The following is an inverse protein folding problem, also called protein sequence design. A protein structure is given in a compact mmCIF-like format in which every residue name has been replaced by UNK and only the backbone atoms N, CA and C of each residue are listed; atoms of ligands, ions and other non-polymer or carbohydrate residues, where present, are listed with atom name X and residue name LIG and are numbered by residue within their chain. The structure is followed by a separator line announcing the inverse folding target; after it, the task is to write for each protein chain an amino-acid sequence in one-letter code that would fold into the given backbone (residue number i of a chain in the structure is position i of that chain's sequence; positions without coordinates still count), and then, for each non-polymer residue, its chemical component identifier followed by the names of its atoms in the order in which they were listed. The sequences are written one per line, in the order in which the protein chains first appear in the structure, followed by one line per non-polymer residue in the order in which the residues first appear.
data_IF_730267107424
#
_entry.id   IF_730267107424
#
_cell.length_a   1.000
_cell.length_b   1.000
_cell.length_c   1.000
_cell.angle_alpha   90.00
_cell.angle_beta   90.00
_cell.angle_gamma   90.00
#
_symmetry.space_group_name_H-M   'P 1'
#
loop_
_entity.id
_entity.type
_entity.pdbx_description
1 polymer ?
#
# COMPACT_ATOMS: atom_id res chain seq x y z
N UNK A 1 17.16 8.11 6.25
CA UNK A 1 16.05 8.66 6.04
C UNK A 1 15.14 9.23 6.80
N UNK A 2 15.04 10.25 6.88
CA UNK A 2 13.26 10.72 7.63
C UNK A 2 11.77 10.59 7.32
N UNK A 3 10.95 10.29 7.99
CA UNK A 3 9.67 10.53 7.33
C UNK A 3 8.76 11.13 6.24
N UNK A 4 9.52 12.83 6.98
CA UNK A 4 9.18 14.01 5.47
C UNK A 4 10.01 14.10 4.28
N UNK A 5 11.30 12.90 4.31
CA UNK A 5 12.35 12.58 3.32
C UNK A 5 11.57 11.53 2.17
N UNK A 6 11.16 10.57 2.82
CA UNK A 6 9.94 9.77 2.49
C UNK A 6 8.75 10.00 1.57
N UNK A 7 7.74 11.54 2.02
CA UNK A 7 7.12 11.50 1.63
C UNK A 7 7.57 12.53 0.65
N UNK A 8 8.58 13.51 0.32
CA UNK A 8 8.84 13.99 -0.82
C UNK A 8 9.11 13.00 -2.24
N UNK A 9 9.61 11.74 -1.39
CA UNK A 9 9.77 10.37 -2.98
C UNK A 9 8.37 10.49 -3.36
N UNK A 10 7.37 10.32 -2.51
CA UNK A 10 6.22 9.55 -2.63
C UNK A 10 5.27 10.71 -3.41
N UNK A 11 5.20 11.99 -3.04
CA UNK A 11 4.44 13.23 -3.43
C UNK A 11 5.23 13.15 -4.92
N UNK A 12 5.92 13.00 -5.59
CA UNK A 12 6.67 13.21 -6.99
C UNK A 12 5.82 11.95 -7.75
N UNK A 13 6.06 10.78 -7.36
CA UNK A 13 5.51 9.85 -8.23
C UNK A 13 3.92 9.33 -8.55
N UNK A 14 3.38 10.34 -8.71
CA UNK A 14 1.88 10.39 -9.54
C UNK A 14 1.43 8.88 -9.70
N UNK A 15 1.40 8.02 -9.18
CA UNK A 15 0.80 7.01 -10.06
C UNK A 15 -0.92 6.65 -9.97
N UNK A 16 -1.72 7.11 -11.04
CA UNK A 16 -3.04 6.91 -10.53
C UNK A 16 -3.23 5.48 -11.31
N UNK A 17 -3.43 4.56 -10.42
CA UNK A 17 -4.53 3.47 -10.95
C UNK A 17 -5.18 3.81 -12.29
N UNK A 18 -4.52 3.31 -13.31
CA UNK A 18 -4.99 3.80 -14.44
C UNK A 18 -5.87 2.73 -15.19
N UNK A 19 -7.60 2.48 -14.54
CA UNK A 19 -8.30 2.14 -14.86
C UNK A 19 -8.81 1.83 -15.98
N UNK A 20 -8.15 2.66 -17.45
CA UNK A 20 -8.60 2.91 -18.86
C UNK A 20 -7.02 1.97 -19.69
N UNK A 21 -7.84 1.18 -19.97
CA UNK A 21 -6.57 0.60 -20.72
C UNK A 21 -6.28 1.78 -22.23
N UNK A 22 -5.98 2.70 -22.19
CA UNK A 22 -5.33 3.53 -22.92
C UNK A 22 -3.96 4.30 -22.70
N UNK A 23 -3.12 3.14 -23.18
CA UNK A 23 -1.53 3.40 -23.12
C UNK A 23 -1.51 4.51 -23.84
N UNK A 24 -0.25 5.82 -23.38
CA UNK A 24 0.20 6.66 -23.74
C UNK A 24 0.83 5.99 -24.83
N UNK A 25 1.52 5.98 -26.33
CA UNK A 25 2.64 5.67 -27.05
C UNK A 25 3.89 5.64 -26.49
N UNK A 26 3.97 4.41 -25.95
CA UNK A 26 5.81 4.12 -25.31
C UNK A 26 5.77 3.51 -24.30
N UNK A 27 4.80 2.96 -23.84
CA UNK A 27 5.05 2.34 -21.94
C UNK A 27 4.61 0.68 -22.22
N UNK A 28 5.53 -0.28 -21.95
CA UNK A 28 5.71 -0.89 -21.47
C UNK A 28 5.19 -1.69 -20.14
N UNK A 29 4.46 -2.26 -20.11
CA UNK A 29 4.00 -2.85 -18.74
C UNK A 29 4.11 -4.73 -18.85
N UNK A 30 4.46 -5.05 -17.60
CA UNK A 30 4.50 -6.22 -17.12
C UNK A 30 3.65 -6.58 -15.78
N UNK A 31 3.11 -7.87 -16.06
CA UNK A 31 2.12 -8.62 -14.82
C UNK A 31 3.11 -9.77 -14.68
N UNK A 32 2.58 -9.90 -12.51
CA UNK A 32 3.19 -10.88 -12.10
C UNK A 32 2.63 -11.97 -12.13
N UNK A 33 3.26 -13.10 -11.66
CA UNK A 33 2.57 -14.63 -11.32
C UNK A 33 2.57 -15.03 -10.34
N UNK A 34 1.13 -14.97 -9.96
CA UNK A 34 1.27 -15.79 -8.34
C UNK A 34 1.66 -17.23 -8.38
N UNK A 35 1.81 -17.57 -7.23
CA UNK A 35 2.80 -18.56 -6.90
C UNK A 35 1.99 -20.53 -6.81
N UNK A 36 0.57 -19.80 -6.31
CA UNK A 36 -0.72 -20.55 -5.72
C UNK A 36 -1.09 -20.66 -6.82
N UNK A 37 -2.00 -21.41 -6.72
CA UNK A 37 -2.78 -22.36 -7.85
C UNK A 37 -4.29 -21.63 -8.57
N UNK A 38 -4.30 -21.87 -9.69
CA UNK A 38 -5.58 -21.83 -10.25
C UNK A 38 -5.69 -19.88 -11.04
N UNK A 39 -5.11 -18.84 -10.55
CA UNK A 39 -4.73 -17.41 -11.40
C UNK A 39 -3.34 -17.05 -11.63
N UNK A 40 -3.26 -17.24 -12.94
CA UNK A 40 -1.89 -16.63 -13.30
C UNK A 40 -1.03 -15.09 -13.27
N UNK A 41 -1.74 -14.65 -12.14
CA UNK A 41 -1.87 -13.29 -12.70
C UNK A 41 -1.79 -12.62 -10.73
N UNK A 42 -1.39 -11.34 -10.60
CA UNK A 42 -1.57 -10.80 -8.77
C UNK A 42 -1.75 -9.30 -9.43
N UNK A 43 -2.67 -8.70 -8.62
CA UNK A 43 -2.89 -7.36 -8.27
C UNK A 43 -1.80 -6.50 -8.03
N UNK A 44 -0.22 -6.94 -8.58
CA UNK A 44 1.14 -5.81 -8.80
C UNK A 44 1.16 -6.12 -10.40
N UNK A 45 1.94 -4.52 -10.63
CA UNK A 45 1.90 -4.07 -12.23
C UNK A 45 3.25 -3.13 -11.39
N UNK A 46 4.19 -3.32 -12.26
CA UNK A 46 4.84 -2.50 -12.68
C UNK A 46 5.41 -1.67 -13.98
N UNK A 47 5.78 -0.35 -13.71
CA UNK A 47 5.68 0.89 -14.78
C UNK A 47 7.05 1.00 -15.13
N UNK A 48 7.63 0.68 -16.22
CA UNK A 48 8.94 1.62 -16.90
C UNK A 48 8.72 2.97 -17.21
N UNK A 49 9.40 4.00 -16.64
CA UNK A 49 9.32 5.12 -16.61
C UNK A 49 10.25 5.47 -18.26
N UNK A 50 9.83 6.29 -18.70
CA UNK A 50 11.13 6.85 -19.87
C UNK A 50 12.18 7.70 -19.25
N UNK A 51 11.87 7.99 -17.95
CA UNK A 51 13.40 8.93 -17.57
C UNK A 51 13.31 8.38 -15.90
N UNK A 52 14.92 8.21 -15.68
CA UNK A 52 14.69 8.02 -14.32
C UNK A 52 14.55 9.54 -13.66
N UNK A 53 13.81 9.26 -12.56
CA UNK A 53 13.19 10.73 -11.45
C UNK A 53 14.36 11.21 -10.73
N UNK A 54 14.97 12.11 -9.89
CA UNK A 54 15.89 12.50 -9.59
C UNK A 54 15.46 11.97 -8.21
N UNK A 55 14.63 10.62 -7.68
CA UNK A 55 14.70 10.53 -6.53
C UNK A 55 15.67 9.07 -5.93
N UNK A 56 15.90 8.83 -4.72
CA UNK A 56 16.80 7.81 -4.09
C UNK A 56 15.96 7.00 -4.77
N UNK A 57 17.16 5.89 -4.90
CA UNK A 57 16.41 4.53 -5.06
C UNK A 57 15.70 3.80 -3.92
N UNK A 58 14.72 2.76 -3.75
CA UNK A 58 13.92 2.33 -2.63
C UNK A 58 14.59 0.70 -2.94
N UNK A 59 14.54 0.17 -1.53
CA UNK A 59 14.85 -1.39 -1.77
C UNK A 59 13.92 -1.89 -1.52
N UNK A 60 13.52 -2.70 -2.00
CA UNK A 60 12.69 -3.62 -1.50
C UNK A 60 13.17 -4.85 -0.06
N UNK A 61 12.38 -4.83 0.31
CA UNK A 61 12.89 -5.47 1.54
C UNK A 61 13.27 -6.90 1.39
N UNK A 62 14.24 -8.03 1.94
CA UNK A 62 14.59 -9.16 1.76
C UNK A 62 13.68 -10.16 2.08
N UNK A 63 13.07 -9.85 3.44
CA UNK A 63 12.08 -10.96 4.36
C UNK A 63 11.24 -10.44 4.28
N UNK A 64 10.21 -11.34 4.73
CA UNK A 64 8.57 -10.84 5.54
C UNK A 64 8.85 -10.23 7.10
N UNK A 65 7.66 -9.21 6.87
CA UNK A 65 7.38 -8.50 7.74
C UNK A 65 7.09 -9.55 8.72
N UNK A 66 7.09 -9.28 10.04
CA UNK A 66 6.98 -10.36 11.58
C UNK A 66 5.27 -9.63 12.03
N UNK A 67 4.74 -10.17 11.88
CA UNK A 67 3.35 -9.79 13.11
C UNK A 67 4.07 -9.36 14.20
N UNK A 68 3.89 -7.48 14.42
CA UNK A 68 4.31 -6.62 15.26
C UNK A 68 5.36 -5.80 14.97
N UNK A 69 5.56 -5.82 13.73
CA UNK A 69 6.52 -4.81 12.91
C UNK A 69 5.81 -3.54 12.90
N UNK A 70 6.01 -2.33 13.43
CA UNK A 70 6.00 -1.04 13.04
C UNK A 70 6.22 -0.74 11.69
N UNK A 71 5.02 -0.55 10.97
CA UNK A 71 4.82 -0.04 9.92
C UNK A 71 4.56 1.30 9.01
N UNK A 72 5.09 1.93 8.40
CA UNK A 72 4.79 3.44 7.76
C UNK A 72 3.93 3.77 6.65
N UNK A 73 2.31 3.25 6.35
CA UNK A 73 1.98 3.52 5.26
C UNK A 73 1.74 4.90 4.71
N UNK A 74 1.90 5.23 3.48
CA UNK A 74 2.10 6.81 2.54
C UNK A 74 1.06 6.36 1.79
N UNK A 75 0.21 6.84 1.26
CA UNK A 75 -0.69 6.93 0.18
C UNK A 75 -1.40 8.37 0.06
N UNK A 76 -2.30 8.31 -1.05
CA UNK A 76 -3.02 9.25 -1.37
C UNK A 76 -4.12 9.34 -1.56
N UNK A 77 -5.04 8.32 -0.76
CA UNK A 77 -6.31 8.36 -0.72
C UNK A 77 -7.17 9.52 -0.26
N UNK A 78 -8.21 8.95 -0.32
CA UNK A 78 -9.56 10.04 0.04
C UNK A 78 -9.42 10.71 2.18
N UNK A 79 -9.52 11.78 2.17
CA UNK A 79 -9.50 12.46 2.93
C UNK A 79 -9.98 12.19 4.50
N UNK A 80 -9.86 11.79 5.54
CA UNK A 80 -10.52 11.65 6.61
C UNK A 80 -11.18 12.65 6.93
N UNK A 81 -12.90 12.87 7.87
CA UNK A 81 -13.57 14.04 8.89
C UNK A 81 -12.32 13.90 9.24
N UNK A 82 -12.58 15.20 9.90
CA UNK A 82 -12.15 15.90 11.51
C UNK A 82 -12.32 15.70 12.63
N UNK A 83 -13.30 14.75 12.45
CA UNK A 83 -14.33 14.84 13.45
C UNK A 83 -15.67 13.07 13.41
N UNK A 84 -14.84 12.67 14.10
CA UNK A 84 -15.63 10.92 14.58
C UNK A 84 -17.27 11.15 14.16
N UNK A 85 -17.73 9.93 13.73
CA UNK A 85 -19.34 9.28 13.76
C UNK A 85 -19.28 8.58 14.44
N UNK A 86 -20.61 8.45 15.16
CA UNK A 86 -20.75 7.10 16.10
C UNK A 86 -22.44 7.24 15.64
N UNK A 87 -22.52 5.42 15.98
CA UNK A 87 -23.52 5.06 15.37
C UNK A 87 -23.97 3.93 16.31
N UNK A 88 -25.02 3.33 16.04
CA UNK A 88 -25.82 2.12 16.25
C UNK A 88 -26.03 1.20 14.61
N UNK A 89 -25.34 0.07 15.01
CA UNK A 89 -25.93 -1.10 13.89
C UNK A 89 -26.59 -1.72 14.15
N UNK A 90 -27.97 -1.80 13.89
CA UNK A 90 -28.77 -2.74 13.94
C UNK A 90 -28.34 -3.80 12.65
N UNK A 91 -27.82 -5.22 13.11
CA UNK A 91 -27.79 -6.06 11.93
C UNK A 91 -28.84 -7.02 11.04
N UNK A 92 -29.25 -6.69 10.46
CA UNK A 92 -30.01 -7.45 9.16
C UNK A 92 -30.16 -8.87 9.26
N UNK A 93 -30.84 -9.90 8.53
CA UNK A 93 -31.05 -11.28 8.69
C UNK A 93 -30.47 -11.72 7.28
N UNK A 94 -30.19 -11.11 6.32
CA UNK A 94 -29.57 -10.96 5.22
C UNK A 94 -27.85 -10.53 4.88
N UNK A 95 -27.47 -10.59 3.71
CA UNK A 95 -26.43 -9.45 3.45
C UNK A 95 -26.81 -8.24 2.82
N UNK A 96 -26.54 -7.14 3.44
CA UNK A 96 -26.54 -6.49 2.29
C UNK A 96 -27.63 -5.19 3.30
N UNK A 97 -28.18 -5.81 4.89
CA UNK A 97 -29.65 -5.56 5.29
C UNK A 97 -29.09 -4.52 6.89
N UNK A 98 -27.93 -4.62 7.24
CA UNK A 98 -27.68 -3.47 8.21
C UNK A 98 -28.01 -2.33 8.07
N UNK A 99 -28.58 -1.49 9.46
CA UNK A 99 -29.28 -0.71 9.37
C UNK A 99 -28.38 0.40 10.26
N UNK A 100 -27.98 1.38 9.56
CA UNK A 100 -26.42 2.43 10.90
C UNK A 100 -27.19 3.03 11.56
N UNK A 101 -27.57 3.75 12.50
CA UNK A 101 -28.71 5.29 13.12
C UNK A 101 -27.41 5.99 13.36
N UNK A 102 -27.28 7.38 13.18
CA UNK A 102 -26.17 7.91 13.83
C UNK A 102 -26.56 8.05 15.12
N UNK A 103 -25.67 8.06 16.22
CA UNK A 103 -26.19 8.24 17.44
C UNK A 103 -24.89 8.47 18.42
N UNK A 104 -24.83 10.32 18.92
CA UNK A 104 -23.87 10.04 19.65
C UNK A 104 -23.27 9.28 20.98
N UNK A 105 -22.48 8.64 21.31
CA UNK A 105 -21.43 7.36 22.12
C UNK A 105 -22.14 6.12 21.54
N UNK A 106 -22.62 5.92 20.11
CA UNK A 106 -23.08 4.39 19.30
C UNK A 106 -22.00 3.63 19.76
N UNK A 107 -22.38 2.50 19.30
CA UNK A 107 -21.00 1.30 19.81
C UNK A 107 -19.63 1.04 18.84
N UNK A 108 -20.51 2.13 17.48
CA UNK A 108 -19.29 1.74 16.27
C UNK A 108 -19.25 3.33 15.89
N UNK A 109 -17.56 3.19 16.19
CA UNK A 109 -17.56 4.38 15.53
C UNK A 109 -16.67 4.70 14.01
N UNK A 110 -16.44 5.62 13.40
CA UNK A 110 -16.31 5.76 12.05
C UNK A 110 -15.56 6.62 11.82
N UNK A 111 -14.49 6.96 11.16
CA UNK A 111 -13.96 8.11 10.41
C UNK A 111 -14.46 8.46 8.94
N UNK A 112 -15.36 8.84 8.40
CA UNK A 112 -15.96 9.25 7.21
C UNK A 112 -14.84 9.68 6.58
N UNK A 113 -15.19 10.22 5.04
CA UNK A 113 -14.16 11.08 4.30
C UNK A 113 -15.12 12.02 3.71
N UNK A 114 -15.00 13.43 3.89
CA UNK A 114 -15.60 14.22 2.81
C UNK A 114 -15.30 14.58 1.43
N UNK A 115 -14.54 13.42 1.08
CA UNK A 115 -13.91 13.43 -0.22
C UNK A 115 -12.87 14.04 -0.39
N UNK A 116 -12.30 14.49 -1.73
CA UNK A 116 -10.95 15.04 -2.20
C UNK A 116 -9.84 13.94 -1.37
N UNK A 117 -8.31 13.85 -2.48
CA UNK A 117 -7.30 13.31 -2.23
C UNK A 117 -6.25 13.71 -1.51
N UNK A 118 -5.53 13.80 -0.60
CA UNK A 118 -4.53 14.47 -0.19
C UNK A 118 -3.40 13.30 0.32
N UNK A 119 -2.49 13.70 0.63
CA UNK A 119 -0.79 12.48 0.35
C UNK A 119 -0.44 12.67 2.10
N UNK A 120 -1.10 11.83 2.51
CA UNK A 120 -0.95 11.73 4.26
C UNK A 120 0.49 10.04 4.38
N UNK A 121 0.99 10.08 5.88
CA UNK A 121 1.29 9.00 6.08
C UNK A 121 0.86 8.56 7.32
N UNK A 122 0.39 7.65 7.76
CA UNK A 122 0.42 7.02 9.23
C UNK A 122 1.09 6.09 9.70
N UNK A 123 1.33 5.59 11.08
CA UNK A 123 1.87 4.02 11.16
C UNK A 123 0.81 2.98 11.99
N UNK A 124 1.05 2.09 11.12
CA UNK A 124 0.53 1.11 12.04
C UNK A 124 1.51 -0.53 12.15
N UNK A 125 0.80 -1.64 12.67
CA UNK A 125 1.85 -2.80 12.93
C UNK A 125 1.13 -3.97 11.74
N UNK A 126 2.05 -4.80 11.76
CA UNK A 126 1.71 -5.96 10.46
C UNK A 126 1.04 -6.95 11.98
N UNK A 127 -0.29 -7.45 11.90
CA UNK A 127 -1.39 -7.97 12.77
C UNK A 127 -1.36 -9.62 12.28
N UNK A 128 -0.97 -9.77 10.92
CA UNK A 128 -1.81 -11.12 10.32
C UNK A 128 -1.08 -11.05 8.71
N UNK A 129 -1.18 -12.29 8.32
CA UNK A 129 -0.90 -12.67 7.07
C UNK A 129 -1.88 -13.53 6.15
N UNK A 130 -2.09 -13.30 5.01
CA UNK A 130 -3.45 -13.44 4.20
C UNK A 130 -2.94 -13.40 2.71
N UNK A 131 -3.76 -14.74 2.10
CA UNK A 131 -3.50 -14.78 0.90
C UNK A 131 -5.19 -14.19 0.22
N UNK A 132 -4.84 -13.17 -0.48
CA UNK A 132 -6.38 -12.72 -0.63
C UNK A 132 -6.14 -12.45 -2.25
N UNK A 133 -7.55 -12.86 -2.56
CA UNK A 133 -8.17 -13.08 -3.96
C UNK A 133 -9.38 -11.59 -4.34
N UNK A 134 -8.71 -10.95 -4.79
CA UNK A 134 -9.55 -9.46 -5.43
C UNK A 134 -9.77 -9.68 -6.56
N UNK A 135 -10.70 -10.30 -7.09
CA UNK A 135 -10.87 -10.69 -8.64
C UNK A 135 -9.62 -10.73 -9.62
N UNK A 136 -8.35 -10.02 -9.11
CA UNK A 136 -7.23 -9.89 -10.41
C UNK A 136 -6.02 -10.71 -9.60
N UNK A 137 -6.16 -11.68 -9.07
CA UNK A 137 -5.55 -13.41 -8.46
C UNK A 137 -5.26 -13.00 -7.11
N UNK A 138 -5.09 -14.21 -6.95
CA UNK A 138 -4.52 -14.11 -5.37
C UNK A 138 -3.09 -13.52 -5.02
N UNK A 139 -3.32 -12.45 -4.02
CA UNK A 139 -2.23 -11.69 -3.33
C UNK A 139 -1.14 -12.30 -1.62
N UNK A 140 -0.24 -13.04 -1.80
CA UNK A 140 0.24 -12.84 -0.52
C UNK A 140 0.41 -11.86 0.11
N UNK A 141 -0.13 -11.35 1.47
CA UNK A 141 -0.67 -10.21 1.72
C UNK A 141 0.01 -9.89 3.26
N UNK A 142 0.43 -8.76 3.57
CA UNK A 142 0.43 -8.41 5.11
C UNK A 142 -0.60 -7.72 5.63
N UNK A 143 -1.13 -7.78 6.95
CA UNK A 143 -2.52 -7.66 6.83
C UNK A 143 -2.21 -6.60 8.39
N UNK A 144 -2.65 -5.36 8.45
CA UNK A 144 -2.93 -4.27 9.66
C UNK A 144 -4.47 -4.18 9.99
N UNK A 145 -4.49 -4.38 10.87
CA UNK A 145 -6.39 -3.58 11.63
C UNK A 145 -6.23 -2.74 12.65
N UNK A 146 -7.14 -2.55 12.73
CA UNK A 146 -7.80 -1.06 14.11
C UNK A 146 -7.38 -1.90 15.54
N UNK A 147 -6.68 -1.41 16.34
CA UNK A 147 -7.16 -2.59 17.65
C UNK A 147 -7.78 -2.04 18.52
N UNK A 148 -8.45 -0.52 18.06
CA UNK A 148 -8.67 0.26 19.45
C UNK A 148 -7.91 0.52 20.66
N UNK A 149 -6.94 0.58 20.51
CA UNK A 149 -5.06 0.76 21.43
C UNK A 149 -5.11 1.80 21.44
N UNK A 150 -6.27 3.19 21.34
CA UNK A 150 -5.96 4.30 20.88
C UNK A 150 -4.84 4.86 22.30
N UNK A 151 -4.48 4.36 23.24
CA UNK A 151 -4.29 4.78 24.90
C UNK A 151 -2.38 4.02 24.39
N UNK A 152 -2.36 2.97 24.10
CA UNK A 152 -0.97 2.86 23.87
C UNK A 152 -0.17 2.78 22.64
N UNK A 153 -1.43 2.53 21.53
CA UNK A 153 -0.62 2.92 20.12
C UNK A 153 -1.96 3.56 19.77
N UNK A 154 -1.24 4.89 19.89
CA UNK A 154 -1.96 6.22 19.37
C UNK A 154 -2.02 6.69 18.02
N UNK A 155 -0.68 5.61 16.95
CA UNK A 155 -0.89 6.33 15.73
C UNK A 155 -1.27 4.77 15.02
N UNK A 156 -2.89 4.74 14.84
CA UNK A 156 -3.51 3.69 14.11
C UNK A 156 -3.57 4.24 12.39
N UNK A 157 -2.92 3.82 11.49
CA UNK A 157 -3.62 4.31 10.30
C UNK A 157 -4.26 3.01 9.37
N UNK A 158 -5.09 3.49 9.04
CA UNK A 158 -5.48 2.26 7.84
C UNK A 158 -5.69 3.18 6.40
N UNK A 159 -5.73 2.03 5.40
CA UNK A 159 -5.90 2.22 4.12
C UNK A 159 -7.58 2.97 3.62
N UNK A 160 -7.61 3.66 3.03
CA UNK A 160 -9.11 4.19 2.20
C UNK A 160 -8.81 4.10 0.78
N UNK A 161 -10.57 4.08 0.45
CA UNK A 161 -10.40 4.25 -1.08
C UNK A 161 -9.05 4.87 -1.80
N UNK A 162 -8.69 4.57 -2.95
CA UNK A 162 -7.82 5.63 -3.13
C UNK A 162 -6.57 5.81 -2.78
N UNK A 163 -6.35 4.50 -1.77
CA UNK A 163 -4.47 4.47 -1.71
C UNK A 163 -4.02 2.64 -2.27
N UNK A 164 -4.76 2.15 -2.94
CA UNK A 164 -4.00 0.91 -4.32
C UNK A 164 -2.87 2.17 -4.74
N UNK A 165 -1.69 0.96 -4.58
CA UNK A 165 -0.84 1.33 -5.55
C UNK A 165 -0.13 1.62 -4.40
N UNK A 166 -0.03 1.98 -3.21
CA UNK A 166 0.63 3.40 -2.41
C UNK A 166 1.26 2.26 -1.35
N UNK A 167 2.75 2.86 -0.65
CA UNK A 167 3.73 2.08 -0.15
C UNK A 167 2.87 1.65 1.38
N UNK A 168 3.83 0.41 1.95
CA UNK A 168 3.79 0.39 3.29
C UNK A 168 5.68 0.25 3.51
N UNK A 169 5.78 0.73 4.12
CA UNK A 169 7.16 0.81 4.54
C UNK A 169 7.89 0.26 6.19
N UNK A 170 8.73 -0.28 6.16
CA UNK A 170 9.76 -0.97 7.64
C UNK A 170 11.02 -0.05 7.62
N UNK A 171 11.02 0.22 8.81
CA UNK A 171 12.55 0.40 8.92
C UNK A 171 13.46 -0.12 9.32
N UNK A 172 14.73 -0.58 8.82
CA UNK A 172 15.35 -1.45 8.80
C UNK A 172 17.20 -0.43 9.43
N UNK A 173 17.14 -0.17 10.22
CA UNK A 173 17.97 0.26 11.37
C UNK A 173 17.94 1.53 10.93
N UNK A 174 18.86 2.64 10.21
CA UNK A 174 18.64 3.42 9.86
C UNK A 174 17.84 3.93 8.46
N UNK A 175 17.31 2.67 7.52
CA UNK A 175 17.17 2.58 5.90
C UNK A 175 15.93 2.56 6.30
N UNK A 176 15.03 2.85 4.59
CA UNK A 176 13.45 2.41 5.56
C UNK A 176 13.48 1.50 4.07
N UNK A 177 12.97 0.14 4.07
CA UNK A 177 12.48 -0.57 2.75
C UNK A 177 10.88 -0.57 2.55
N UNK A 178 10.55 -0.94 1.35
CA UNK A 178 9.87 -0.96 0.65
C UNK A 178 9.13 -2.50 0.90
N UNK A 179 8.17 -2.66 2.33
CA UNK A 179 7.32 -3.84 2.77
C UNK A 179 6.82 -4.86 2.14
N UNK A 180 5.88 -3.52 1.76
CA UNK A 180 4.31 -3.97 1.25
C UNK A 180 4.15 -3.10 0.23
N UNK A 181 2.77 -3.24 -0.67
CA UNK A 181 1.81 -1.90 -1.23
C UNK A 181 0.53 -2.62 -1.22
N UNK A 182 -0.41 -1.12 -0.72
CA UNK A 182 -1.71 -1.93 -0.47
C UNK A 182 -2.09 -2.04 -1.78
N UNK A 183 -3.01 -3.06 -2.02
CA UNK A 183 -4.08 -3.32 -2.91
C UNK A 183 -5.50 -3.85 -2.46
N UNK A 184 -6.17 -3.61 -1.27
CA UNK A 184 -7.49 -4.03 -0.76
C UNK A 184 -7.64 -3.28 0.50
N UNK A 185 -8.88 -2.91 0.79
CA UNK A 185 -9.28 -2.72 2.36
C UNK A 185 -10.57 -3.16 2.45
N UNK A 186 -10.84 -4.17 3.99
CA UNK A 186 -11.98 -4.74 4.06
C UNK A 186 -12.42 -4.23 5.46
N UNK A 187 -13.22 -5.19 6.26
CA UNK A 187 -13.94 -5.26 7.48
C UNK A 187 -13.48 -6.68 8.10
N UNK A 188 -13.32 -6.25 9.46
CA UNK A 188 -13.17 -7.78 9.98
C UNK A 188 -14.49 -8.28 10.37
N UNK A 189 -15.51 -7.34 10.98
CA UNK A 189 -16.55 -7.43 11.08
C UNK A 189 -17.63 -7.64 9.67
N UNK A 190 -18.49 -8.63 9.81
CA UNK A 190 -19.29 -8.48 8.10
C UNK A 190 -20.57 -7.28 8.64
N UNK A 191 -19.83 -6.01 8.84
CA UNK A 191 -20.43 -5.14 8.67
C UNK A 191 -21.13 -4.60 6.95
N UNK A 192 -21.92 -4.48 6.60
CA UNK A 192 -22.51 -4.15 5.56
C UNK A 192 -23.29 -2.70 5.89
N UNK A 193 -23.81 -2.43 3.60
CA UNK A 193 -24.09 -0.91 3.79
C UNK A 193 -23.65 0.31 4.85
N UNK A 194 -22.04 0.65 5.23
CA UNK A 194 -21.56 1.05 5.83
C UNK A 194 -22.10 2.46 5.59
N UNK A 195 -22.29 3.59 5.95
CA UNK A 195 -22.30 5.01 5.61
C UNK A 195 -21.04 5.27 5.01
N UNK A 196 -21.16 5.95 3.38
CA UNK A 196 -19.87 6.05 2.69
C UNK A 196 -18.88 4.82 2.11
N UNK A 197 -19.26 4.03 2.19
CA UNK A 197 -18.90 2.59 2.08
C UNK A 197 -17.42 2.41 1.91
N UNK A 198 -16.29 2.35 1.02
CA UNK A 198 -15.06 2.25 1.06
C UNK A 198 -14.48 3.30 1.00
N UNK A 199 -15.36 4.56 1.38
CA UNK A 199 -14.10 5.49 1.71
C UNK A 199 -14.32 5.71 3.08
N UNK A 200 -14.89 4.78 3.65
CA UNK A 200 -15.14 4.95 5.29
C UNK A 200 -14.12 4.07 6.21
N UNK A 201 -13.64 4.38 7.16
CA UNK A 201 -12.93 3.27 7.92
C UNK A 201 -13.75 3.49 9.39
N UNK A 202 -13.91 1.70 9.64
CA UNK A 202 -14.52 1.72 11.22
C UNK A 202 -13.02 1.59 11.39
N UNK A 203 -13.64 2.11 13.49
CA UNK A 203 -13.19 1.62 14.34
C UNK A 203 -12.97 0.25 14.23
N UNK A 204 -11.74 -0.07 14.64
CA UNK A 204 -11.91 -1.67 15.58
C UNK A 204 -12.30 -2.94 14.46
N UNK A 205 -12.54 -2.62 13.41
CA UNK A 205 -12.93 -3.42 12.45
C UNK A 205 -12.04 -2.83 10.95
N UNK A 206 -11.92 -1.96 10.79
CA UNK A 206 -11.07 -1.69 9.49
C UNK A 206 -9.71 -2.56 9.09
N UNK A 207 -9.63 -3.39 8.15
CA UNK A 207 -8.33 -4.06 8.09
C UNK A 207 -8.01 -3.18 6.67
N UNK A 208 -6.27 -3.35 5.99
CA UNK A 208 -5.60 -2.99 5.22
C UNK A 208 -5.00 -4.15 4.60
N UNK A 209 -5.07 -4.85 3.40
CA UNK A 209 -4.12 -5.74 2.66
C UNK A 209 -3.42 -5.05 1.55
N UNK A 210 -1.73 -5.22 2.04
CA UNK A 210 -0.67 -4.53 1.61
C UNK A 210 -0.21 -6.03 0.85
N UNK A 211 0.62 -6.38 -0.54
CA UNK A 211 1.25 -6.86 -1.19
C UNK A 211 2.37 -7.07 -0.29
N UNK A 212 2.46 -8.21 -0.02
CA UNK A 212 4.57 -8.65 0.53
C UNK A 212 5.23 -8.50 -0.33
N UNK A 213 6.24 -7.80 -0.39
CA UNK A 213 7.01 -7.21 -1.92
C UNK A 213 8.20 -8.52 -1.50
N UNK A 214 8.15 -8.62 -0.33
CA UNK A 214 9.27 -9.51 -0.06
C UNK A 214 9.29 -10.95 -0.82
N UNK A 215 8.34 -11.79 -0.83
CA UNK A 215 7.75 -12.68 -1.41
C UNK A 215 7.70 -12.95 -2.87
N UNK A 216 7.40 -10.97 -3.52
CA UNK A 216 7.46 -11.13 -5.40
C UNK A 216 8.99 -10.68 -5.60
N UNK A 217 9.83 -10.20 -4.80
CA UNK A 217 11.20 -9.68 -4.99
C UNK A 217 11.79 -10.18 -5.76
N UNK A 218 11.89 -11.42 -5.59
CA UNK A 218 12.45 -12.59 -6.72
C UNK A 218 12.09 -11.77 -8.26
N UNK A 219 10.87 -12.01 -8.41
CA UNK A 219 10.00 -11.99 -9.73
C UNK A 219 10.37 -10.67 -10.14
N UNK A 220 10.14 -9.70 -9.39
CA UNK A 220 10.17 -7.94 -9.07
C UNK A 220 11.60 -7.24 -10.11
N UNK A 221 12.33 -7.91 -9.32
CA UNK A 221 13.82 -8.18 -9.53
C UNK A 221 14.47 -8.26 -10.80
N UNK A 222 14.09 -9.61 -11.20
CA UNK A 222 14.44 -10.50 -12.49
C UNK A 222 13.90 -10.06 -13.62
N UNK A 223 13.26 -8.70 -13.59
CA UNK A 223 12.56 -7.72 -14.68
C UNK A 223 13.39 -6.08 -14.57
N UNK A 224 14.07 -5.64 -13.61
CA UNK A 224 14.62 -4.85 -13.77
C UNK A 224 15.82 -4.88 -14.37
N UNK A 225 16.18 -3.88 -15.41
CA UNK A 225 17.18 -4.08 -15.73
C UNK A 225 18.24 -3.13 -14.68
N UNK A 226 19.74 -4.23 -15.02
CA UNK A 226 20.75 -4.20 -14.43
C UNK A 226 21.38 -2.74 -15.33
N UNK A 227 21.72 -1.99 -13.82
CA UNK A 227 22.33 -0.92 -14.54
C UNK A 227 23.52 -0.98 -15.47
N UNK A 228 22.99 -1.24 -16.88
CA UNK A 228 24.05 -1.63 -17.75
C UNK A 228 25.90 -1.10 -18.01
N UNK A 229 25.79 -2.64 -17.70
CA UNK A 229 27.22 -3.51 -17.93
C UNK A 229 28.49 -2.13 -18.52
N UNK A 230 28.00 -2.08 -19.52
CA UNK A 230 28.71 -0.81 -20.63
C UNK A 230 28.87 0.43 -20.01
N UNK A 231 27.84 1.08 -19.39
CA UNK A 231 28.46 2.13 -18.79
C UNK A 231 29.36 1.85 -17.46
N UNK A 232 29.69 0.57 -16.61
CA UNK A 232 30.46 0.28 -15.88
C UNK A 232 31.83 -0.03 -16.47
N UNK A 233 32.16 -0.58 -17.61
CA UNK A 233 32.97 -0.61 -18.19
C UNK A 233 33.54 0.39 -18.62
N UNK A 234 32.58 1.45 -19.16
CA UNK A 234 33.16 2.77 -20.19
C UNK A 234 33.68 3.75 -19.27
N UNK A 235 33.12 3.64 -17.48
CA UNK A 235 34.13 4.19 -16.67
C UNK A 235 35.41 3.84 -16.19
N UNK A 236 35.45 2.56 -16.38
CA UNK A 236 36.64 1.63 -16.21
C UNK A 236 37.73 1.99 -17.18
N UNK A 237 37.21 1.77 -17.90
CA UNK A 237 37.91 2.05 -19.71
C UNK A 237 38.57 3.71 -19.38
N UNK A 238 37.85 4.68 -19.80
CA UNK A 238 38.49 5.78 -19.33
C UNK A 238 39.27 6.44 -17.97
N UNK A 239 38.73 5.29 -16.96
CA UNK A 239 39.64 5.96 -15.83
C UNK A 239 40.83 5.13 -15.66
N UNK A 240 40.91 4.03 -16.33
CA UNK A 240 42.17 3.05 -16.85
C UNK A 240 43.14 4.03 -17.83
N UNK A 241 42.69 4.71 -18.68
CA UNK A 241 43.21 5.54 -19.79
C UNK A 241 43.18 6.90 -19.69
N UNK A 242 42.81 7.45 -18.02
CA UNK A 242 43.82 8.56 -17.39
C UNK A 242 44.93 7.95 -16.39
N UNK A 243 44.73 7.04 -16.23
CA UNK A 243 45.95 6.52 -15.62
C UNK A 243 47.14 6.31 -15.69
N UNK A 244 47.15 6.03 -17.08
CA UNK A 244 48.23 6.08 -18.22
C UNK A 244 48.96 7.44 -18.47
N UNK A 245 48.70 8.37 -18.85
CA UNK A 245 48.87 9.75 -18.97
C UNK A 245 49.81 10.37 -17.52
#
# INVERSE_FOLDING_TARGET
MGVPELLTAVSQGRCRKIISRTTTTGSTFREYKSAFLSYPNTDIILFQLTSSPPLPDLSIRASTPIAGDSVVMIGNGVSQDAARSSWNVAQGPNENDDVWTPSPGGAVETFGSPGGQAIRWGMNNVEDFADVDDDFGTVRSLVTVFNDDLVNRPDEAQAVLGDSGSGVFLKNGSDWELAGMIFAVGTLDNYDNIPGGVTTSILDSSVTYAADLSFYRTQILSVIPEPGTTTLMGAALLGLLRRRR
#
